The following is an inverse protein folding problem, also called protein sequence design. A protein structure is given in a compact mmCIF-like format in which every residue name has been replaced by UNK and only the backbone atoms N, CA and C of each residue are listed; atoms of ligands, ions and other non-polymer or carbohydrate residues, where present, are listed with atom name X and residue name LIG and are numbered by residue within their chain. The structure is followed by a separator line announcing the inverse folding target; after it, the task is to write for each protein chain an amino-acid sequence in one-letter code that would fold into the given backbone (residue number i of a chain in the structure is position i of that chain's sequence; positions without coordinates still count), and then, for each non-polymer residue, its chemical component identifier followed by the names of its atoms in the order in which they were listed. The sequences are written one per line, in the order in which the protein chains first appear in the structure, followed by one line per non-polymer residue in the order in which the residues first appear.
data_IF_643546363249
#
_entry.id   IF_643546363249
#
_cell.length_a   1.000
_cell.length_b   1.000
_cell.length_c   1.000
_cell.angle_alpha   90.00
_cell.angle_beta   90.00
_cell.angle_gamma   90.00
#
_symmetry.space_group_name_H-M   'P 1'
#
loop_
_entity.id
_entity.type
_entity.pdbx_description
1 polymer ?
#
# COMPACT_ATOMS: atom_id res chain seq x y z
N UNK A 1 35.32 24.31 -30.99
CA UNK A 1 35.96 25.01 -29.75
C UNK A 1 35.37 26.21 -29.62
N UNK A 2 34.10 26.54 -28.31
CA UNK A 2 33.63 26.14 -27.71
C UNK A 2 32.09 25.68 -28.14
N UNK A 3 31.08 25.19 -27.74
CA UNK A 3 29.65 25.64 -27.97
C UNK A 3 29.52 25.90 -26.13
N UNK A 4 28.83 26.56 -25.75
CA UNK A 4 28.29 27.49 -24.58
C UNK A 4 26.70 27.21 -24.87
N UNK A 5 26.25 26.39 -23.88
CA UNK A 5 24.71 27.01 -23.52
C UNK A 5 24.35 25.97 -22.91
N UNK A 6 24.68 25.78 -21.24
CA UNK A 6 23.92 24.77 -20.41
C UNK A 6 22.31 25.44 -20.13
N UNK A 7 21.16 24.55 -20.41
CA UNK A 7 20.20 24.47 -20.14
C UNK A 7 20.28 24.37 -18.71
N UNK A 8 19.88 25.63 -17.97
CA UNK A 8 19.40 25.41 -16.26
C UNK A 8 18.26 25.14 -15.97
N UNK A 9 17.70 23.84 -16.37
CA UNK A 9 16.46 22.99 -15.73
C UNK A 9 16.09 23.77 -14.17
N UNK A 10 15.23 24.83 -14.58
CA UNK A 10 14.82 25.67 -13.26
C UNK A 10 14.19 24.72 -12.45
N UNK A 11 14.85 24.90 -10.68
CA UNK A 11 14.09 24.46 -9.70
C UNK A 11 12.72 24.47 -9.58
N UNK A 12 11.86 23.53 -9.73
CA UNK A 12 10.59 23.82 -8.45
C UNK A 12 11.15 23.58 -7.32
N UNK A 13 11.53 23.96 -6.82
CA UNK A 13 11.85 24.22 -4.84
C UNK A 13 11.19 25.47 -4.82
N UNK A 14 10.02 25.45 -4.14
CA UNK A 14 8.91 26.28 -3.61
C UNK A 14 10.27 26.19 -1.87
N UNK A 15 10.74 27.25 -1.66
CA UNK A 15 11.31 27.63 -0.18
C UNK A 15 9.99 28.02 0.35
N UNK A 16 9.95 27.06 1.77
CA UNK A 16 9.10 27.35 2.40
C UNK A 16 10.04 28.18 3.61
N UNK A 17 9.55 29.72 3.32
CA UNK A 17 10.19 30.52 4.53
C UNK A 17 9.12 30.56 5.50
N UNK A 18 9.67 30.14 6.63
CA UNK A 18 8.37 30.59 7.32
C UNK A 18 7.07 30.40 8.00
N UNK A 19 7.54 29.20 9.48
CA UNK A 19 6.25 29.08 10.21
C UNK A 19 5.03 28.92 9.94
N UNK A 20 4.73 28.37 9.00
CA UNK A 20 3.53 27.59 8.41
C UNK A 20 3.27 26.72 8.94
N UNK A 21 2.10 26.25 9.61
CA UNK A 21 2.03 24.84 10.29
C UNK A 21 1.96 23.92 9.01
N UNK A 22 3.17 22.65 8.85
CA UNK A 22 3.65 22.10 7.86
C UNK A 22 2.32 20.97 7.56
N UNK A 23 0.89 21.29 7.25
CA UNK A 23 0.58 20.39 6.74
C UNK A 23 1.01 19.90 5.16
N UNK A 24 1.73 18.88 5.44
CA UNK A 24 2.31 18.25 4.35
C UNK A 24 2.50 18.59 2.94
N UNK A 25 3.28 19.69 2.38
CA UNK A 25 3.15 19.55 0.77
C UNK A 25 3.86 18.08 0.72
N UNK A 26 2.48 17.40 0.10
CA UNK A 26 2.59 16.00 -0.28
C UNK A 26 3.13 16.20 -2.09
N UNK A 27 4.88 15.52 -1.41
CA UNK A 27 5.42 16.02 -2.44
C UNK A 27 5.22 14.91 -3.31
N UNK A 28 4.47 14.83 -4.41
CA UNK A 28 4.70 14.28 -5.50
C UNK A 28 5.49 13.77 -6.64
N UNK A 29 5.68 12.51 -6.70
CA UNK A 29 6.75 11.88 -7.25
C UNK A 29 7.29 10.59 -6.87
N UNK A 30 8.22 9.68 -7.39
CA UNK A 30 8.67 8.59 -7.14
C UNK A 30 9.67 8.88 -5.63
N UNK A 31 9.78 7.68 -5.14
CA UNK A 31 10.53 7.44 -3.62
C UNK A 31 11.20 5.99 -3.83
N UNK A 32 11.94 5.64 -2.91
CA UNK A 32 12.39 4.65 -2.32
C UNK A 32 11.21 3.88 -1.74
N UNK A 33 10.94 2.31 -1.85
CA UNK A 33 10.49 1.47 -0.84
C UNK A 33 11.59 0.57 -0.72
N UNK A 34 11.63 0.07 0.78
CA UNK A 34 12.42 -1.04 0.92
C UNK A 34 11.97 -2.04 1.44
N UNK A 35 12.34 -3.13 1.13
CA UNK A 35 11.92 -4.44 1.02
C UNK A 35 12.79 -4.73 2.33
N UNK A 36 12.14 -5.63 3.12
CA UNK A 36 13.00 -6.44 4.65
C UNK A 36 12.24 -7.74 4.59
N UNK A 37 13.26 -8.64 3.93
CA UNK A 37 13.28 -10.06 4.66
C UNK A 37 13.41 -10.63 5.83
N UNK A 38 12.37 -11.84 6.67
CA UNK A 38 12.92 -12.08 7.79
C UNK A 38 14.12 -12.65 8.15
N UNK A 39 14.94 -12.90 7.18
CA UNK A 39 16.73 -13.52 6.72
C UNK A 39 17.55 -12.20 7.23
N UNK A 40 16.81 -10.84 7.11
CA UNK A 40 17.96 -9.55 7.15
C UNK A 40 18.32 -9.17 5.59
N UNK A 41 17.62 -10.05 5.00
CA UNK A 41 17.62 -9.46 3.26
C UNK A 41 17.11 -8.27 3.12
N UNK A 42 17.42 -6.82 2.23
CA UNK A 42 16.90 -6.14 1.37
C UNK A 42 16.46 -6.61 -0.01
N UNK A 43 15.76 -5.81 -0.59
CA UNK A 43 15.02 -5.28 -1.59
C UNK A 43 14.74 -4.43 -1.85
N UNK A 44 14.76 -3.43 -3.13
CA UNK A 44 14.02 -2.59 -3.64
C UNK A 44 13.50 -2.45 -4.22
N UNK A 45 12.31 -1.29 -4.27
CA UNK A 45 11.40 -1.22 -5.60
C UNK A 45 11.12 0.86 -5.86
N UNK A 46 10.73 1.08 -6.58
CA UNK A 46 10.31 2.56 -6.94
C UNK A 46 8.83 2.70 -6.28
N UNK A 47 8.27 3.36 -5.55
CA UNK A 47 7.17 3.62 -4.84
C UNK A 47 6.85 5.15 -5.49
N UNK A 48 5.36 5.04 -5.76
CA UNK A 48 4.70 6.48 -6.57
C UNK A 48 3.84 6.61 -5.36
N UNK A 49 3.78 8.32 -5.36
CA UNK A 49 3.13 9.22 -4.22
C UNK A 49 1.35 9.60 -5.31
N UNK A 50 2.06 9.35 -6.63
CA UNK A 50 0.79 9.47 -7.50
C UNK A 50 -0.83 8.23 -7.66
N UNK A 51 0.09 7.13 -7.09
CA UNK A 51 -0.66 6.02 -6.93
C UNK A 51 -0.62 5.16 -5.63
N UNK A 52 -0.14 6.06 -4.56
CA UNK A 52 0.00 5.56 -3.76
C UNK A 52 0.27 3.86 -3.45
N UNK A 53 1.04 3.72 -4.30
CA UNK A 53 1.78 1.71 -4.97
C UNK A 53 3.60 1.61 -4.96
N UNK A 54 3.88 0.65 -4.21
CA UNK A 54 5.18 0.32 -4.72
C UNK A 54 4.79 -0.45 -6.26
N UNK A 55 5.87 -0.12 -6.79
CA UNK A 55 6.30 -1.16 -8.08
C UNK A 55 6.98 -2.59 -8.21
N UNK A 56 6.82 -2.93 -9.37
CA UNK A 56 7.70 -3.88 -10.19
C UNK A 56 8.27 -3.52 -11.05
N UNK A 57 9.88 -4.15 -11.13
CA UNK A 57 10.10 -5.41 -10.39
C UNK A 57 10.84 -4.92 -9.51
N UNK A 58 11.19 -5.82 -8.56
CA UNK A 58 11.82 -5.47 -6.91
C UNK A 58 13.97 -5.23 -7.24
N UNK A 59 14.74 -4.69 -6.87
CA UNK A 59 15.93 -4.34 -7.24
C UNK A 59 16.73 -4.92 -6.16
N UNK A 60 18.27 -5.51 -6.37
CA UNK A 60 19.05 -6.01 -5.27
C UNK A 60 19.50 -4.65 -4.80
N UNK A 61 19.58 -3.46 -5.46
CA UNK A 61 20.61 -2.82 -4.88
C UNK A 61 20.01 -0.98 -4.46
N UNK A 62 20.32 -0.14 -3.94
CA UNK A 62 20.03 0.82 -4.16
C UNK A 62 21.30 2.55 -4.05
N UNK A 63 20.62 3.08 -4.64
CA UNK A 63 22.17 4.48 -4.94
C UNK A 63 21.58 5.35 -4.17
N UNK A 64 22.33 5.83 -3.12
CA UNK A 64 22.18 6.53 -1.97
C UNK A 64 22.31 8.00 -2.39
N UNK A 65 21.52 8.82 -1.55
CA UNK A 65 22.05 10.45 -1.95
C UNK A 65 23.51 11.08 -1.35
N UNK A 66 23.63 11.41 -2.93
CA UNK A 66 25.07 11.82 -2.68
C UNK A 66 26.36 10.46 -3.75
N UNK A 67 25.83 9.80 -3.80
CA UNK A 67 26.46 8.25 -4.82
C UNK A 67 26.50 9.37 -6.27
N UNK A 68 26.41 8.24 -7.01
CA UNK A 68 27.11 8.52 -8.53
C UNK A 68 26.15 7.03 -8.92
N UNK A 69 25.18 7.78 -9.93
CA UNK A 69 23.66 6.62 -10.47
C UNK A 69 25.36 6.08 -12.00
N UNK A 70 24.16 4.70 -11.97
CA UNK A 70 25.03 4.10 -13.66
C UNK A 70 24.93 5.21 -14.74
N UNK A 71 24.42 5.91 -14.63
CA UNK A 71 24.53 6.92 -15.91
C UNK A 71 25.67 8.05 -15.76
N UNK A 72 26.68 7.89 -15.01
CA UNK A 72 27.51 8.87 -14.33
C UNK A 72 27.02 10.08 -13.73
N UNK A 73 25.65 10.34 -13.38
CA UNK A 73 25.10 11.71 -12.82
C UNK A 73 25.24 11.25 -11.01
N UNK A 74 25.11 12.69 -10.46
CA UNK A 74 24.86 12.33 -8.70
C UNK A 74 23.63 12.07 -8.41
N UNK A 75 22.94 10.72 -7.74
CA UNK A 75 21.83 10.74 -7.42
C UNK A 75 21.74 11.82 -6.39
N UNK A 76 20.36 12.25 -6.48
CA UNK A 76 19.95 13.41 -5.56
C UNK A 76 18.92 12.82 -4.85
N UNK A 77 18.45 11.87 -4.95
CA UNK A 77 17.88 11.19 -4.08
C UNK A 77 17.87 9.85 -3.94
N UNK A 78 17.39 9.22 -2.98
CA UNK A 78 17.70 7.71 -2.72
C UNK A 78 16.46 6.92 -3.76
N UNK A 79 17.25 6.04 -4.61
CA UNK A 79 16.31 5.28 -5.60
C UNK A 79 17.29 3.95 -5.49
N UNK A 80 15.71 3.14 -6.23
CA UNK A 80 16.62 1.64 -6.63
C UNK A 80 17.31 1.73 -8.05
N UNK A 81 18.53 0.76 -7.87
CA UNK A 81 19.44 0.41 -8.93
C UNK A 81 19.73 -0.79 -9.10
N UNK A 82 20.63 -1.05 -10.33
CA UNK A 82 21.10 -2.45 -10.29
C UNK A 82 19.93 -3.45 -11.73
N UNK A 83 20.63 -4.56 -12.42
CA UNK A 83 19.70 -5.72 -13.22
C UNK A 83 18.55 -5.20 -11.91
N UNK A 84 17.05 -5.46 -12.34
CA UNK A 84 15.98 -5.69 -11.73
C UNK A 84 15.86 -7.54 -11.36
N UNK A 85 15.60 -7.75 -10.23
CA UNK A 85 15.09 -9.32 -10.23
C UNK A 85 14.35 -9.74 -11.03
N UNK A 86 14.09 -10.88 -12.30
CA UNK A 86 13.35 -11.35 -12.52
C UNK A 86 11.93 -11.23 -12.50
N UNK A 87 11.20 -10.38 -12.97
CA UNK A 87 9.78 -10.59 -12.45
C UNK A 87 8.73 -11.21 -13.62
N UNK A 88 7.46 -11.96 -13.28
CA UNK A 88 6.94 -12.44 -13.93
C UNK A 88 5.54 -12.27 -13.45
N UNK A 89 4.78 -11.69 -14.11
CA UNK A 89 3.33 -11.09 -13.69
C UNK A 89 2.33 -12.44 -14.04
N UNK A 90 2.54 -13.27 -14.91
CA UNK A 90 1.90 -13.94 -15.58
C UNK A 90 2.37 -15.69 -14.17
N UNK A 91 3.01 -15.37 -13.92
CA UNK A 91 3.50 -16.76 -12.85
C UNK A 91 2.53 -16.72 -11.14
N UNK A 92 2.39 -18.01 -11.30
CA UNK A 92 1.39 -18.52 -10.17
C UNK A 92 1.82 -17.40 -9.37
N UNK A 93 1.10 -17.14 -8.12
CA UNK A 93 1.65 -16.89 -6.68
C UNK A 93 2.33 -18.47 -6.39
N UNK A 94 3.30 -18.10 -5.66
CA UNK A 94 3.79 -18.91 -4.80
C UNK A 94 2.91 -20.12 -4.04
N UNK A 95 3.09 -21.15 -3.31
CA UNK A 95 2.60 -21.77 -2.64
C UNK A 95 2.12 -21.16 -1.10
N UNK A 96 1.15 -21.08 -0.56
CA UNK A 96 1.04 -19.97 0.78
C UNK A 96 1.74 -20.58 1.81
N UNK A 97 2.27 -21.66 1.90
CA UNK A 97 3.32 -22.03 3.00
C UNK A 97 4.95 -21.84 2.37
N UNK A 98 4.81 -20.80 1.43
CA UNK A 98 6.23 -20.68 0.64
C UNK A 98 6.49 -18.75 0.73
N UNK A 99 4.89 -18.47 1.12
CA UNK A 99 4.90 -16.74 0.98
C UNK A 99 5.60 -16.51 1.87
N UNK A 100 6.39 -15.07 1.65
CA UNK A 100 7.00 -14.87 2.83
C UNK A 100 6.91 -13.77 3.74
N UNK A 101 6.63 -13.57 4.53
CA UNK A 101 6.42 -11.88 5.52
C UNK A 101 7.06 -11.23 5.25
N UNK A 102 7.36 -9.88 4.55
CA UNK A 102 8.06 -9.00 4.41
C UNK A 102 7.90 -7.80 5.28
N UNK A 103 8.55 -6.74 5.41
CA UNK A 103 8.26 -5.33 6.47
C UNK A 103 9.17 -4.55 5.18
N UNK A 104 7.98 -3.61 4.65
CA UNK A 104 8.39 -2.11 3.72
C UNK A 104 8.20 -0.91 4.27
N UNK A 105 8.90 -0.55 4.10
CA UNK A 105 9.45 0.96 4.45
C UNK A 105 9.51 1.90 3.14
N UNK A 106 8.71 3.13 3.68
CA UNK A 106 8.64 4.11 2.27
C UNK A 106 9.39 5.37 3.01
N UNK A 107 10.17 5.72 2.14
CA UNK A 107 11.14 7.48 1.91
C UNK A 107 10.47 8.30 1.51
N UNK A 108 10.19 9.56 1.79
CA UNK A 108 11.26 9.99 3.13
C UNK A 108 10.30 9.95 4.35
N UNK A 109 9.33 9.22 4.65
CA UNK A 109 8.01 9.80 5.63
C UNK A 109 8.43 8.53 6.93
N UNK A 110 8.99 7.62 6.15
CA UNK A 110 9.19 6.48 7.03
C UNK A 110 8.22 5.56 6.93
N UNK A 111 6.90 5.27 6.39
CA UNK A 111 5.62 4.66 6.88
C UNK A 111 6.39 3.44 6.32
N UNK A 112 5.53 2.62 7.49
CA UNK A 112 5.60 0.82 7.70
C UNK A 112 4.76 0.35 7.39
N UNK A 113 4.86 -0.87 6.41
CA UNK A 113 3.45 -1.80 6.78
C UNK A 113 3.92 -3.14 6.47
N UNK A 114 3.50 -4.08 6.14
CA UNK A 114 3.57 -5.76 6.13
C UNK A 114 3.00 -6.38 4.76
N UNK A 115 3.86 -6.36 3.98
CA UNK A 115 3.19 -7.78 2.92
C UNK A 115 3.95 -8.67 2.73
N UNK A 116 3.44 -9.83 1.69
CA UNK A 116 3.83 -10.90 1.65
C UNK A 116 4.77 -10.74 0.66
N UNK A 117 5.72 -11.64 0.49
CA UNK A 117 6.30 -12.00 -1.15
C UNK A 117 6.42 -13.16 -1.45
N UNK A 118 5.87 -13.52 -2.91
CA UNK A 118 6.00 -14.61 -3.72
C UNK A 118 7.23 -14.65 -4.37
N UNK A 119 8.48 -15.69 -3.85
CA UNK A 119 9.57 -16.06 -4.43
C UNK A 119 9.17 -16.54 -6.23
N UNK A 120 8.21 -17.08 -6.66
CA UNK A 120 7.88 -18.09 -7.91
C UNK A 120 7.89 -16.44 -8.77
N UNK A 121 7.20 -15.64 -8.71
CA UNK A 121 7.04 -14.54 -9.58
C UNK A 121 8.00 -13.19 -9.15
N UNK A 122 8.81 -13.34 -7.94
CA UNK A 122 9.53 -12.41 -7.17
C UNK A 122 8.83 -11.16 -7.26
N UNK A 123 7.27 -11.46 -6.52
CA UNK A 123 6.51 -10.35 -6.87
C UNK A 123 5.84 -9.99 -5.53
N UNK A 124 5.68 -9.00 -4.89
CA UNK A 124 4.72 -8.36 -3.25
C UNK A 124 3.54 -8.43 -3.40
N UNK A 125 2.71 -9.31 -2.53
CA UNK A 125 1.41 -9.51 -2.70
C UNK A 125 1.16 -9.12 -1.72
N UNK A 126 0.25 -8.02 -1.09
CA UNK A 126 -0.44 -7.50 -0.07
C UNK A 126 -0.76 -6.25 -0.40
N UNK A 127 -0.47 -5.24 0.68
CA UNK A 127 -0.89 -4.01 0.57
C UNK A 127 0.60 -3.27 -0.13
N UNK A 128 0.16 -2.92 -1.30
CA UNK A 128 1.23 -2.28 -2.12
C UNK A 128 2.35 -0.87 -1.44
N UNK A 129 0.87 -0.57 -0.21
CA UNK A 129 1.25 0.77 0.12
C UNK A 129 0.04 1.01 1.92
N UNK A 130 0.48 1.71 2.58
CA UNK A 130 0.08 2.45 3.82
C UNK A 130 -1.57 2.31 3.66
N UNK A 131 -1.99 2.65 2.69
CA UNK A 131 -3.57 3.14 2.39
C UNK A 131 -4.21 1.77 1.82
N UNK A 132 -3.36 0.73 1.14
CA UNK A 132 -4.30 0.22 0.82
C UNK A 132 -4.21 -1.54 1.85
N UNK A 133 -3.68 -1.05 3.55
CA UNK A 133 -3.27 -1.68 4.63
C UNK A 133 -4.55 -1.31 4.85
N UNK A 134 -5.09 0.22 5.26
CA UNK A 134 -5.56 0.43 5.92
C UNK A 134 -6.89 0.33 5.08
N UNK A 135 -6.99 0.38 3.75
CA UNK A 135 -8.64 -0.34 3.36
C UNK A 135 -8.90 -1.13 3.40
N UNK A 136 -8.25 -2.49 3.28
CA UNK A 136 -8.15 -3.92 3.87
C UNK A 136 -8.73 -3.78 5.21
N UNK A 137 -8.19 -3.07 6.19
CA UNK A 137 -8.74 -3.06 7.37
C UNK A 137 -10.15 -2.41 7.73
N UNK A 138 -10.44 -1.44 6.69
CA UNK A 138 -11.94 -0.65 6.71
C UNK A 138 -13.13 -2.06 6.18
N UNK A 139 -12.54 -2.15 5.20
CA UNK A 139 -14.15 -3.03 4.56
C UNK A 139 -14.05 -4.99 5.34
N UNK A 140 -12.81 -5.08 6.09
CA UNK A 140 -13.03 -6.43 6.47
C UNK A 140 -12.44 -6.86 7.85
N UNK A 141 -13.84 -7.85 8.70
CA UNK A 141 -12.98 -8.38 10.12
C UNK A 141 -12.31 -9.99 9.81
N UNK A 142 -11.23 -10.41 10.54
CA UNK A 142 -11.04 -11.28 11.05
C UNK A 142 -11.77 -11.77 12.32
N UNK A 143 -12.16 -12.69 11.53
CA UNK A 143 -13.37 -14.27 12.65
C UNK A 143 -13.01 -15.19 12.88
N UNK A 144 -12.79 -15.63 14.06
CA UNK A 144 -12.37 -17.21 14.04
C UNK A 144 -13.23 -18.47 13.92
N UNK A 145 -12.98 -19.40 13.43
CA UNK A 145 -13.99 -20.18 13.18
C UNK A 145 -13.41 -21.44 14.30
N UNK A 146 -14.25 -22.48 15.09
CA UNK A 146 -14.66 -23.32 15.73
C UNK A 146 -13.41 -24.10 15.88
N UNK A 147 -12.13 -24.23 14.89
CA UNK A 147 -10.88 -24.56 15.09
C UNK A 147 -9.91 -23.77 15.40
N UNK A 148 -10.47 -22.41 15.51
CA UNK A 148 -9.42 -21.45 15.90
C UNK A 148 -8.66 -20.54 14.96
N UNK A 149 -9.17 -21.03 13.31
CA UNK A 149 -8.60 -20.46 12.35
C UNK A 149 -9.55 -18.71 12.15
N UNK A 150 -8.37 -18.09 11.67
CA UNK A 150 -9.00 -16.49 11.49
C UNK A 150 -9.70 -16.83 9.77
N UNK A 151 -10.68 -15.94 9.83
CA UNK A 151 -11.27 -16.20 8.53
C UNK A 151 -11.79 -14.48 8.13
N UNK A 152 -10.98 -13.97 6.69
CA UNK A 152 -11.36 -12.61 6.28
C UNK A 152 -13.18 -12.20 5.75
N UNK A 153 -13.62 -11.49 6.86
CA UNK A 153 -15.15 -11.38 6.80
C UNK A 153 -15.44 -10.25 6.22
N UNK A 154 -16.43 -9.73 5.10
CA UNK A 154 -16.33 -8.35 5.14
C UNK A 154 -18.02 -7.96 5.85
N UNK A 155 -17.48 -6.63 6.53
CA UNK A 155 -18.33 -6.40 7.31
C UNK A 155 -19.76 -6.60 7.43
N UNK A 156 -20.58 -6.46 6.23
CA UNK A 156 -21.86 -6.29 6.01
C UNK A 156 -22.44 -7.99 5.36
N UNK A 157 -21.59 -8.78 5.23
CA UNK A 157 -21.81 -9.83 5.28
C UNK A 157 -21.28 -11.13 5.76
N UNK A 158 -21.83 -12.22 6.33
CA UNK A 158 -21.53 -13.62 5.73
C UNK A 158 -22.26 -14.15 4.14
N UNK A 159 -21.46 -14.99 4.15
CA UNK A 159 -19.96 -16.00 4.15
C UNK A 159 -18.45 -15.48 4.35
N UNK A 160 -17.64 -15.64 4.98
CA UNK A 160 -16.04 -15.15 4.82
C UNK A 160 -15.88 -15.77 3.40
N UNK A 161 -14.95 -14.86 2.64
CA UNK A 161 -14.10 -14.66 1.43
C UNK A 161 -13.86 -15.95 0.72
N UNK A 162 -13.82 -16.76 1.74
CA UNK A 162 -13.34 -18.31 1.88
C UNK A 162 -14.26 -19.37 1.64
N UNK A 163 -15.72 -18.60 1.54
CA UNK A 163 -16.98 -19.39 1.84
C UNK A 163 -17.38 -20.37 3.07
N UNK A 164 -16.47 -19.77 4.21
CA UNK A 164 -16.61 -20.23 5.46
C UNK A 164 -17.81 -19.28 6.21
N UNK A 165 -18.35 -19.39 7.45
CA UNK A 165 -19.18 -19.26 8.46
C UNK A 165 -18.83 -19.28 9.27
N UNK A 166 -17.54 -18.30 10.08
CA UNK A 166 -16.73 -18.17 11.07
C UNK A 166 -17.93 -17.63 12.36
N UNK A 167 -18.25 -18.16 13.20
CA UNK A 167 -18.93 -17.53 14.39
C UNK A 167 -18.06 -17.27 15.64
N UNK A 168 -17.15 -16.97 15.30
CA UNK A 168 -15.89 -16.31 16.39
C UNK A 168 -15.94 -14.90 16.75
N UNK A 169 -15.36 -14.45 17.60
CA UNK A 169 -15.36 -12.91 18.39
C UNK A 169 -14.52 -12.34 17.02
N UNK A 170 -14.92 -10.92 16.53
CA UNK A 170 -14.51 -10.51 15.74
C UNK A 170 -12.98 -9.67 16.11
N UNK A 171 -12.04 -10.02 15.57
CA UNK A 171 -10.27 -9.04 16.00
C UNK A 171 -10.07 -7.90 15.10
N UNK A 172 -11.26 -7.31 14.90
CA UNK A 172 -11.18 -6.23 13.81
C UNK A 172 -11.25 -5.31 14.39
N UNK A 173 -10.27 -3.79 14.45
CA UNK A 173 -11.06 -2.40 14.73
C UNK A 173 -12.57 -2.57 14.46
N UNK A 174 -12.99 -1.79 15.32
CA UNK A 174 -14.03 -1.02 15.38
C UNK A 174 -13.90 0.38 14.47
N UNK A 175 -13.56 0.36 12.89
CA UNK A 175 -13.45 1.07 12.15
C UNK A 175 -15.18 2.14 12.72
N UNK A 176 -15.16 3.47 12.69
CA UNK A 176 -16.58 3.79 12.77
C UNK A 176 -17.70 3.73 11.61
N UNK A 177 -18.98 3.59 11.85
CA UNK A 177 -19.43 2.74 10.67
C UNK A 177 -19.22 3.45 9.75
N UNK A 178 -20.35 2.73 8.27
CA UNK A 178 -19.76 3.59 7.12
C UNK A 178 -20.33 5.03 7.16
N UNK A 179 -19.98 6.17 7.08
CA UNK A 179 -20.72 7.61 7.18
C UNK A 179 -20.40 8.66 8.52
N UNK A 180 -19.48 7.51 9.33
CA UNK A 180 -18.48 9.02 10.13
C UNK A 180 -17.25 9.33 9.33
N UNK A 181 -17.56 10.20 8.79
CA UNK A 181 -15.94 10.98 8.14
C UNK A 181 -15.16 11.00 9.70
N UNK A 182 -13.45 10.84 9.30
CA UNK A 182 -12.41 11.58 10.36
C UNK A 182 -12.06 12.96 10.65
N UNK A 183 -13.10 13.61 9.34
CA UNK A 183 -13.20 15.13 9.67
C UNK A 183 -14.44 15.46 10.92
N UNK A 184 -14.99 14.98 11.19
CA UNK A 184 -15.78 15.45 11.97
C UNK A 184 -15.32 15.15 13.51
N UNK A 185 -14.79 16.90 13.68
CA UNK A 185 -14.29 17.36 14.66
C UNK A 185 -15.05 17.07 15.73
N UNK A 186 -14.80 16.19 16.58
CA UNK A 186 -15.38 15.73 18.22
C UNK A 186 -14.47 16.42 19.08
N UNK A 187 -14.86 17.78 19.29
CA UNK A 187 -13.73 18.85 20.27
C UNK A 187 -13.16 17.69 21.96
N UNK A 188 -12.67 17.03 21.57
CA UNK A 188 -12.74 16.08 22.70
C UNK A 188 -11.05 15.52 22.48
N UNK A 189 -10.19 15.07 23.76
CA UNK A 189 -9.30 14.08 23.03
C UNK A 189 -9.65 13.16 22.26
N UNK A 190 -9.13 12.89 21.14
CA UNK A 190 -9.38 11.54 20.54
C UNK A 190 -8.74 10.54 21.78
N UNK A 191 -9.91 9.52 21.82
CA UNK A 191 -9.38 8.10 22.75
C UNK A 191 -8.50 7.63 21.79
N UNK A 192 -7.56 7.90 22.27
CA UNK A 192 -5.89 6.79 21.54
C UNK A 192 -6.38 5.68 21.14
N UNK A 193 -6.75 5.65 19.78
CA UNK A 193 -7.27 3.78 19.10
C UNK A 193 -6.36 3.35 18.95
N UNK A 194 -6.77 2.30 19.41
CA UNK A 194 -5.25 1.34 19.66
C UNK A 194 -5.03 1.11 18.44
N UNK A 195 -3.56 1.30 17.90
CA UNK A 195 -3.27 1.54 16.53
C UNK A 195 -3.99 -0.20 16.35
N UNK A 196 -4.40 0.38 14.33
CA UNK A 196 -4.66 -0.57 14.03
C UNK A 196 -3.64 -1.80 13.45
N UNK A 197 -4.35 -3.14 13.55
CA UNK A 197 -3.69 -4.67 13.61
C UNK A 197 -3.37 -4.32 12.46
N UNK A 198 -2.24 -4.38 12.14
CA UNK A 198 -1.28 -4.80 10.72
C UNK A 198 -1.41 -6.56 10.60
N UNK A 199 -2.57 -6.86 9.20
CA UNK A 199 -3.18 -8.03 9.13
C UNK A 199 -2.02 -9.14 8.71
N UNK A 200 -1.54 -8.71 7.77
CA UNK A 200 -0.02 -9.05 7.25
C UNK A 200 1.25 -9.09 8.56
N UNK A 201 1.24 -8.19 9.39
CA UNK A 201 2.57 -8.73 10.40
C UNK A 201 1.47 -9.73 11.00
N UNK A 202 0.74 -9.89 11.31
CA UNK A 202 -0.44 -11.10 12.23
C UNK A 202 0.03 -12.37 11.50
N UNK A 203 0.30 -12.21 10.31
CA UNK A 203 0.52 -13.96 9.77
C UNK A 203 1.08 -14.77 10.14
N UNK A 204 0.44 -15.34 10.70
CA UNK A 204 1.13 -17.10 11.05
C UNK A 204 0.83 -18.08 10.85
N UNK A 205 0.89 -18.28 9.65
CA UNK A 205 0.32 -19.94 8.77
C UNK A 205 0.78 -21.17 9.62
N UNK A 206 -0.48 -21.54 10.48
CA UNK A 206 -1.63 -21.73 9.96
C UNK A 206 -2.76 -21.03 10.59
N UNK A 207 -2.93 -19.96 11.30
CA UNK A 207 -3.49 -19.08 12.39
C UNK A 207 -4.69 -18.30 10.97
N UNK A 208 -4.17 -18.14 9.92
CA UNK A 208 -5.20 -17.31 9.12
C UNK A 208 -5.71 -18.39 7.50
N UNK A 209 -6.87 -18.31 7.61
CA UNK A 209 -7.42 -18.89 6.00
C UNK A 209 -6.94 -17.97 5.12
N UNK A 210 -5.82 -19.28 4.45
CA UNK A 210 -5.38 -19.04 3.40
C UNK A 210 -6.13 -19.14 2.30
N UNK A 211 -7.11 -19.26 1.92
CA UNK A 211 -8.06 -18.52 0.38
C UNK A 211 -8.49 -17.37 0.91
N UNK A 212 -9.01 -16.88 2.38
CA UNK A 212 -9.03 -15.48 2.36
C UNK A 212 -8.13 -14.33 2.40
N UNK A 213 -7.51 -14.78 2.28
CA UNK A 213 -5.88 -13.73 2.24
C UNK A 213 -5.87 -13.85 0.86
N UNK A 214 -5.43 -14.67 0.03
CA UNK A 214 -5.36 -14.98 -1.67
C UNK A 214 -5.84 -14.38 -2.10
N UNK A 215 -7.72 -14.58 -1.88
CA UNK A 215 -8.79 -14.21 -2.63
C UNK A 215 -8.94 -12.06 -2.55
N UNK A 216 -8.71 -11.74 -1.59
CA UNK A 216 -7.73 -10.49 -1.48
C UNK A 216 -6.86 -10.01 -2.35
N UNK A 217 -6.28 -10.71 -2.71
CA UNK A 217 -4.38 -10.41 -3.93
C UNK A 217 -5.26 -10.62 -4.78
N UNK A 218 -6.27 -11.53 -5.77
CA UNK A 218 -6.62 -11.77 -7.04
C UNK A 218 -7.66 -10.71 -7.75
N UNK A 219 -8.45 -10.03 -6.57
CA UNK A 219 -9.14 -9.13 -6.88
C UNK A 219 -9.11 -7.55 -6.07
N UNK A 220 -8.32 -6.90 -6.31
CA UNK A 220 -8.41 -5.12 -5.90
C UNK A 220 -9.25 -4.76 -6.64
N UNK A 221 -10.92 -4.59 -5.99
CA UNK A 221 -11.71 -4.72 -6.76
C UNK A 221 -12.07 -4.97 -7.84
N UNK A 222 -13.38 -5.29 -8.13
CA UNK A 222 -14.31 -5.31 -9.87
C UNK A 222 -14.16 -4.15 -9.94
N UNK A 223 -13.55 -3.93 -11.67
CA UNK A 223 -14.08 -2.70 -12.03
C UNK A 223 -15.77 -2.13 -11.75
N UNK A 224 -15.86 -1.50 -11.39
CA UNK A 224 -17.61 -0.80 -11.41
C UNK A 224 -18.09 -1.50 -12.46
N UNK A 225 -19.22 -2.47 -12.12
CA UNK A 225 -19.70 -2.72 -13.63
C UNK A 225 -20.06 -1.71 -14.27
N UNK A 226 -20.32 -1.60 -15.67
CA UNK A 226 -21.20 -0.60 -16.39
C UNK A 226 -22.37 -0.44 -15.87
N UNK A 227 -22.28 0.70 -14.97
CA UNK A 227 -23.91 1.05 -14.21
C UNK A 227 -24.63 0.81 -15.39
N UNK A 228 -25.65 -0.54 -14.82
CA UNK A 228 -26.79 -1.26 -15.52
C UNK A 228 -27.79 0.20 -14.80
N UNK A 229 -28.19 0.93 -15.88
CA UNK A 229 -28.87 2.26 -15.69
C UNK A 229 -29.76 2.44 -14.14
N UNK A 230 -29.75 1.71 -13.18
CA UNK A 230 -30.29 2.15 -12.55
C UNK A 230 -30.06 3.78 -11.68
N UNK A 231 -31.54 4.04 -11.09
CA UNK A 231 -31.68 5.42 -10.72
C UNK A 231 -30.64 6.08 -9.65
N UNK A 232 -30.14 7.57 -10.17
CA UNK A 232 -28.62 8.08 -9.36
C UNK A 232 -29.18 7.94 -7.90
N UNK A 233 -28.30 6.59 -6.95
CA UNK A 233 -28.23 7.16 -5.41
C UNK A 233 -26.83 8.71 -5.81
N UNK A 234 -27.60 9.40 -4.80
CA UNK A 234 -26.22 10.27 -4.49
C UNK A 234 -24.63 10.44 -4.40
N UNK A 235 -24.37 10.61 -5.24
CA UNK A 235 -22.89 10.08 -5.31
C UNK A 235 -22.35 10.76 -4.31
N UNK A 236 -21.00 9.84 -3.40
CA UNK A 236 -20.52 10.08 -2.39
C UNK A 236 -19.62 11.29 -3.13
N UNK A 237 -19.71 12.24 -2.31
CA UNK A 237 -18.80 13.41 -2.79
C UNK A 237 -17.31 13.69 -2.91
N UNK A 238 -16.38 12.67 -2.74
CA UNK A 238 -15.05 12.54 -2.81
C UNK A 238 -14.51 12.35 -4.08
N UNK A 239 -15.29 11.61 -4.85
CA UNK A 239 -14.62 10.99 -6.11
C UNK A 239 -14.97 11.90 -7.39
N UNK A 240 -16.04 12.77 -6.99
CA UNK A 240 -16.86 13.67 -8.20
C UNK A 240 -15.38 15.05 -8.42
N UNK A 241 -14.73 14.95 -7.01
CA UNK A 241 -13.58 15.83 -7.16
C UNK A 241 -12.52 15.66 -7.54
N UNK A 242 -11.96 14.58 -7.58
CA UNK A 242 -11.08 14.09 -8.49
C UNK A 242 -10.75 13.57 -10.12
N UNK A 243 -12.14 13.94 -10.83
CA UNK A 243 -12.08 13.46 -11.78
C UNK A 243 -12.03 14.68 -12.85
N UNK A 244 -12.48 16.12 -11.93
CA UNK A 244 -12.84 16.82 -12.55
C UNK A 244 -11.27 18.28 -12.75
N UNK A 245 -10.61 17.58 -12.25
CA UNK A 245 -9.30 17.91 -12.49
C UNK A 245 -7.84 17.34 -13.64
N UNK A 246 -8.55 16.78 -14.38
CA UNK A 246 -8.00 16.11 -15.21
C UNK A 246 -8.43 16.29 -16.40
N UNK A 247 -9.11 16.94 -16.74
CA UNK A 247 -10.32 17.48 -18.30
C UNK A 247 -9.34 19.17 -18.45
N UNK A 248 -8.33 19.55 -17.41
CA UNK A 248 -8.04 20.76 -17.14
C UNK A 248 -6.76 21.05 -17.39
#
# INVERSE_FOLDING_TARGET
MPITAGSVCRRNVVAATGDDPAWRVMRVGRWLATIRFPDGTERYAEYSTVVESTYHPLYPEVCRVGETLPSGNECYRDTAVGEPLPYDRDAPLSPVGELVLVTVTRQPDDDVWHALYSPSGAVLVGPLSGFYRYALQEDYDLIRDGAGVRHLCRWARPPAVCGARPDGERSGLRFPPPGMHWSEETDGPYPESPPAPDLFAEWNAPDICRPCLLAWLRDPEPEPAPAAASEPAAPSTWWTRLRRSWQA
#
